data_IF_436241697039
#
_entry.id   IF_436241697039
#
_cell.length_a   1.000
_cell.length_b   1.000
_cell.length_c   1.000
_cell.angle_alpha   90.00
_cell.angle_beta   90.00
_cell.angle_gamma   90.00
#
_symmetry.space_group_name_H-M   'P 1'
#
loop_
_entity.id
_entity.type
_entity.pdbx_description
1 polymer ?
#
# COMPACT_ATOMS: atom_id res chain seq x y z
N UNK A 1 4.22 62.16 16.90
CA UNK A 1 4.46 60.92 16.51
C UNK A 1 3.98 60.04 17.84
N UNK A 2 3.24 59.05 17.99
CA UNK A 2 3.50 57.96 19.05
C UNK A 2 3.96 56.67 18.50
N UNK A 3 4.80 56.25 19.15
CA UNK A 3 5.04 54.72 18.90
C UNK A 3 4.02 54.13 18.78
N UNK A 4 3.86 53.16 18.41
CA UNK A 4 2.58 51.86 18.50
C UNK A 4 3.69 50.88 19.23
N UNK A 5 4.14 50.79 20.10
CA UNK A 5 4.44 49.57 20.87
C UNK A 5 3.40 47.92 21.37
N UNK A 6 3.09 47.44 20.44
CA UNK A 6 2.50 46.08 20.95
C UNK A 6 3.50 45.14 21.00
N UNK A 7 2.68 44.93 22.15
CA UNK A 7 3.85 44.07 22.97
C UNK A 7 3.87 43.05 21.83
N UNK A 8 5.36 41.89 21.73
CA UNK A 8 5.57 40.65 20.75
C UNK A 8 5.02 39.55 21.56
N UNK A 9 3.69 38.83 21.01
CA UNK A 9 3.41 37.34 21.77
C UNK A 9 4.19 36.62 21.85
N UNK A 10 4.80 36.46 22.79
CA UNK A 10 6.22 35.31 23.16
C UNK A 10 5.31 33.72 23.60
N UNK A 11 4.31 33.79 22.94
CA UNK A 11 3.60 32.26 22.99
C UNK A 11 5.05 31.41 22.74
N UNK A 12 5.16 30.36 23.21
CA UNK A 12 5.89 29.36 22.40
C UNK A 12 5.38 28.88 21.46
N UNK A 13 6.32 28.81 19.85
CA UNK A 13 5.94 27.66 19.27
C UNK A 13 5.75 26.38 19.25
N UNK A 14 4.29 26.24 19.41
CA UNK A 14 3.96 24.98 19.46
C UNK A 14 3.99 24.43 18.19
N UNK A 15 4.83 23.20 19.02
CA UNK A 15 5.80 22.06 17.92
C UNK A 15 4.72 21.63 17.32
N UNK A 16 3.86 22.11 15.87
CA UNK A 16 3.48 20.97 14.54
C UNK A 16 2.64 19.57 15.13
N UNK A 17 2.16 19.72 16.09
CA UNK A 17 1.56 18.26 16.47
C UNK A 17 -0.03 18.61 16.45
N UNK A 18 -0.81 17.58 15.56
CA UNK A 18 -2.07 17.79 15.22
C UNK A 18 -2.59 16.76 16.06
N UNK A 19 -3.89 16.85 16.05
CA UNK A 19 -4.88 15.67 16.83
C UNK A 19 -5.43 14.64 15.47
N UNK A 20 -5.52 13.33 15.85
CA UNK A 20 -6.36 12.84 14.97
C UNK A 20 -7.86 12.37 14.78
N UNK A 21 -8.44 12.72 14.11
CA UNK A 21 -9.63 12.65 13.41
C UNK A 21 -10.06 11.81 12.72
N UNK A 22 -10.46 10.53 12.94
CA UNK A 22 -11.24 9.46 11.68
C UNK A 22 -12.37 10.20 11.23
N UNK A 23 -12.49 10.27 9.70
CA UNK A 23 -13.09 10.64 8.77
C UNK A 23 -14.15 9.18 8.19
N UNK A 24 -13.93 8.28 8.18
CA UNK A 24 -14.74 6.84 7.60
C UNK A 24 -14.57 6.88 6.40
N UNK A 25 -13.68 7.46 5.50
CA UNK A 25 -13.25 7.66 4.40
C UNK A 25 -12.83 6.66 3.96
N UNK A 26 -13.48 6.30 3.07
CA UNK A 26 -13.18 4.98 2.18
C UNK A 26 -11.92 5.82 0.41
N UNK A 27 -10.98 5.91 0.86
CA UNK A 27 -10.09 5.98 -0.86
C UNK A 27 -9.68 4.71 -1.38
N UNK A 28 -10.42 3.74 -1.45
CA UNK A 28 -9.72 2.37 -1.48
C UNK A 28 -8.48 1.64 -0.31
N UNK A 29 -6.91 1.59 -0.84
CA UNK A 29 -5.99 1.64 0.04
C UNK A 29 -5.28 3.01 0.04
N UNK A 30 -5.58 4.17 -0.65
CA UNK A 30 -5.22 5.41 -0.34
C UNK A 30 -5.30 5.71 1.10
N UNK A 31 -3.61 6.02 1.53
CA UNK A 31 -4.07 6.69 2.51
C UNK A 31 -3.61 8.65 2.12
N UNK A 32 -4.55 8.96 2.75
CA UNK A 32 -5.16 10.76 2.88
C UNK A 32 -5.40 11.29 3.95
N UNK A 33 -4.60 12.44 4.39
CA UNK A 33 -4.88 12.95 5.44
C UNK A 33 -5.36 14.50 4.91
N UNK A 34 -6.77 14.51 5.50
CA UNK A 34 -6.98 16.22 5.07
C UNK A 34 -6.76 17.04 6.45
N UNK A 35 -5.92 18.34 6.58
CA UNK A 35 -5.92 19.25 6.88
C UNK A 35 -6.57 20.50 6.26
N UNK A 36 -6.86 21.86 6.98
CA UNK A 36 -7.32 22.76 7.26
C UNK A 36 -5.93 23.96 6.51
N UNK A 37 -5.99 25.05 5.01
CA UNK A 37 -5.33 25.35 4.37
C UNK A 37 -4.50 26.30 5.55
N UNK A 38 -5.18 27.08 6.39
CA UNK A 38 -5.18 27.89 7.33
C UNK A 38 -4.15 27.27 8.53
N UNK A 39 -3.85 25.84 8.42
CA UNK A 39 -3.60 25.54 10.20
C UNK A 39 -1.78 25.78 10.49
N UNK A 40 -1.55 25.81 11.20
CA UNK A 40 -0.49 26.25 11.90
C UNK A 40 0.62 25.17 10.79
N UNK A 41 0.44 24.11 10.57
CA UNK A 41 1.53 22.80 10.26
C UNK A 41 1.58 23.32 8.72
N UNK A 42 0.46 23.66 8.01
CA UNK A 42 0.18 23.72 6.68
C UNK A 42 1.27 25.29 6.00
N UNK A 43 1.00 26.29 6.91
CA UNK A 43 1.87 27.23 6.97
C UNK A 43 3.27 26.98 7.11
N UNK A 44 3.73 26.69 7.71
CA UNK A 44 5.01 26.11 8.36
C UNK A 44 6.03 25.74 7.39
N UNK A 45 5.20 24.63 7.08
CA UNK A 45 5.93 23.85 6.27
C UNK A 45 5.93 24.07 4.66
N UNK A 46 5.10 25.18 4.52
CA UNK A 46 4.54 25.30 3.06
C UNK A 46 3.25 24.50 2.26
N UNK A 47 2.87 23.33 3.10
CA UNK A 47 2.55 22.03 2.49
C UNK A 47 0.63 22.50 1.84
N UNK A 48 0.91 22.06 0.42
CA UNK A 48 -0.04 22.59 -0.43
C UNK A 48 -0.95 20.98 -0.77
N UNK A 49 -2.25 20.93 -1.22
CA UNK A 49 -3.10 20.05 -1.68
C UNK A 49 -2.45 19.21 -2.35
N UNK A 50 -2.47 17.57 -2.61
CA UNK A 50 -1.27 16.75 -3.16
C UNK A 50 -0.27 16.56 -3.12
N UNK A 51 0.59 17.61 -2.46
CA UNK A 51 2.05 17.03 -1.48
C UNK A 51 1.70 15.56 -0.78
N UNK A 52 3.01 15.35 -1.19
CA UNK A 52 3.33 14.06 -0.15
C UNK A 52 3.50 14.16 1.06
N UNK A 53 3.19 13.85 2.26
CA UNK A 53 3.38 14.03 3.38
C UNK A 53 3.77 12.63 4.33
N UNK A 54 4.81 12.81 5.43
CA UNK A 54 4.85 11.46 5.73
C UNK A 54 4.28 11.89 7.35
N UNK A 55 3.14 10.93 7.97
CA UNK A 55 2.64 10.95 8.93
C UNK A 55 2.89 10.16 9.49
N UNK A 56 3.21 10.36 11.45
CA UNK A 56 3.95 9.77 12.38
C UNK A 56 2.87 9.83 13.47
N UNK A 57 2.86 8.75 13.71
CA UNK A 57 1.29 8.55 15.47
C UNK A 57 2.16 6.99 16.36
N UNK A 58 3.36 8.05 17.39
CA UNK A 58 3.80 6.98 18.00
C UNK A 58 5.11 6.47 17.00
N UNK A 59 4.72 5.17 16.76
CA UNK A 59 6.26 4.47 16.49
C UNK A 59 6.18 4.33 15.07
N UNK A 60 4.69 4.53 14.39
CA UNK A 60 4.10 4.43 13.20
C UNK A 60 4.22 5.53 12.55
N UNK A 61 4.71 4.89 10.76
CA UNK A 61 4.74 5.97 9.76
C UNK A 61 3.72 5.66 8.57
N UNK A 62 3.41 6.79 8.17
CA UNK A 62 2.45 6.26 6.75
C UNK A 62 3.22 8.14 5.93
N UNK A 63 2.96 7.28 4.85
CA UNK A 63 3.16 8.57 3.52
C UNK A 63 2.24 8.45 3.11
N UNK A 64 0.94 9.56 2.95
CA UNK A 64 0.10 10.37 2.73
C UNK A 64 0.16 11.09 1.64
N UNK A 65 -1.60 11.20 1.10
CA UNK A 65 -1.60 12.49 0.23
C UNK A 65 -2.66 13.45 0.88
N UNK A 66 -2.06 14.26 1.31
CA UNK A 66 -2.69 15.40 1.65
C UNK A 66 -3.58 16.30 0.71
N UNK A 67 -4.61 16.11 1.52
CA UNK A 67 -6.03 17.14 0.99
C UNK A 67 -6.32 18.07 1.76
N UNK A 68 -6.66 19.59 1.24
CA UNK A 68 -6.95 20.81 2.25
C UNK A 68 -8.31 20.88 2.22
N UNK A 69 -8.63 21.20 3.26
CA UNK A 69 -10.14 21.96 3.45
C UNK A 69 -9.92 23.93 3.90
N UNK A 70 -11.42 25.00 3.73
CA UNK A 70 -11.32 25.68 4.23
C UNK A 70 -12.68 25.57 5.09
N UNK A 71 -13.26 24.82 5.00
CA UNK A 71 -14.06 24.46 6.16
C UNK A 71 -14.05 24.25 7.41
N UNK A 72 -14.55 24.53 8.55
CA UNK A 72 -14.39 24.80 9.83
C UNK A 72 -14.74 23.97 10.68
N UNK A 73 -15.60 22.82 10.24
CA UNK A 73 -15.89 21.64 10.99
C UNK A 73 -14.61 20.49 11.15
N UNK A 74 -13.36 21.14 10.72
CA UNK A 74 -11.75 20.37 11.59
C UNK A 74 -11.67 21.35 11.73
N UNK A 75 -11.11 21.66 12.97
CA UNK A 75 -10.07 22.03 13.59
C UNK A 75 -8.86 22.41 13.23
N UNK A 76 -8.21 23.78 13.26
CA UNK A 76 -6.83 24.11 13.16
C UNK A 76 -5.69 23.10 13.92
N UNK A 77 -6.23 22.60 14.96
CA UNK A 77 -5.37 21.75 15.75
C UNK A 77 -5.46 19.91 15.15
N UNK A 78 -6.34 19.82 14.17
CA UNK A 78 -7.23 18.50 14.11
C UNK A 78 -6.70 18.26 12.60
N UNK A 79 -6.36 16.84 12.48
CA UNK A 79 -6.00 16.37 11.00
C UNK A 79 -7.21 15.23 10.84
N UNK A 80 -7.64 15.16 9.77
CA UNK A 80 -8.30 14.15 9.20
C UNK A 80 -7.83 13.00 8.58
N UNK A 81 -7.99 12.02 9.08
CA UNK A 81 -7.53 10.55 8.36
C UNK A 81 -8.01 10.11 7.70
N UNK A 82 -8.11 9.40 6.36
CA UNK A 82 -8.85 8.29 5.53
C UNK A 82 -8.56 6.80 6.72
N UNK A 83 -9.65 5.94 6.09
CA UNK A 83 -9.66 5.06 7.01
C UNK A 83 -8.22 3.80 6.82
N UNK A 84 -7.75 4.14 5.14
CA UNK A 84 -6.37 3.23 5.16
C UNK A 84 -5.23 4.13 5.87
N UNK A 85 -5.58 5.34 5.86
CA UNK A 85 -3.99 6.28 6.81
C UNK A 85 -4.33 5.82 8.33
N UNK A 86 -5.43 5.62 8.85
CA UNK A 86 -6.28 5.74 10.10
C UNK A 86 -5.68 3.78 10.96
N UNK A 87 -5.56 3.14 10.00
CA UNK A 87 -5.55 2.20 10.20
C UNK A 87 -4.09 1.73 10.01
N UNK A 88 -3.54 1.75 9.11
CA UNK A 88 -2.06 1.79 8.91
C UNK A 88 -1.22 2.46 9.98
N UNK A 89 -1.97 3.36 10.89
CA UNK A 89 -1.24 4.48 11.88
C UNK A 89 -1.29 3.87 13.08
N UNK A 90 -2.40 3.15 13.07
CA UNK A 90 -3.15 2.06 14.06
C UNK A 90 -3.37 3.59 15.09
N UNK A 91 -3.95 4.44 14.56
CA UNK A 91 -4.16 5.85 15.37
C UNK A 91 -5.82 5.69 16.06
N UNK A 92 -5.59 6.25 17.28
CA UNK A 92 -6.96 6.91 18.23
C UNK A 92 -7.35 7.92 18.10
N UNK A 93 -8.97 8.26 18.39
CA UNK A 93 -9.29 9.47 18.64
C UNK A 93 -8.37 10.25 19.49
N UNK A 94 -8.11 11.92 18.72
CA UNK A 94 -7.78 12.51 19.56
C UNK A 94 -5.45 12.30 19.72
N UNK A 95 -5.35 11.37 19.13
CA UNK A 95 -3.81 10.49 19.02
C UNK A 95 -2.91 11.76 18.18
N UNK A 96 -1.94 12.19 18.70
CA UNK A 96 -0.94 13.02 18.44
C UNK A 96 -0.16 12.70 17.27
N UNK A 97 -0.57 13.70 16.39
CA UNK A 97 -0.37 13.45 14.68
C UNK A 97 1.21 14.18 14.48
N UNK A 98 2.26 14.16 14.21
CA UNK A 98 3.53 14.83 13.57
C UNK A 98 3.38 14.65 12.04
N UNK A 99 3.45 15.78 11.46
CA UNK A 99 3.20 16.09 9.82
C UNK A 99 4.52 16.54 8.89
N UNK A 100 5.14 16.02 8.31
CA UNK A 100 6.36 16.53 7.48
C UNK A 100 5.90 16.08 5.88
N UNK A 101 6.96 16.92 5.59
CA UNK A 101 7.38 16.29 3.88
C UNK A 101 7.52 14.65 3.72
N UNK A 102 7.07 14.31 2.64
CA UNK A 102 7.65 13.07 2.74
C UNK A 102 8.62 13.14 2.04
N UNK A 103 9.67 11.93 2.58
CA UNK A 103 11.07 11.89 2.18
C UNK A 103 10.93 11.43 0.30
N UNK A 104 12.41 11.92 -0.27
CA UNK A 104 12.24 11.91 -1.86
C UNK A 104 12.78 10.56 -2.10
N UNK A 105 12.54 9.88 -2.63
CA UNK A 105 12.36 8.54 -3.28
C UNK A 105 13.42 7.87 -4.59
N UNK A 106 14.59 7.95 -4.45
CA UNK A 106 15.55 7.67 -5.08
C UNK A 106 15.04 6.77 -6.63
N UNK A 107 14.37 6.20 -6.09
CA UNK A 107 13.51 4.94 -7.29
C UNK A 107 12.72 5.52 -8.25
N UNK A 108 12.33 6.85 -8.06
CA UNK A 108 11.36 7.83 -8.67
C UNK A 108 12.34 7.41 -10.03
N UNK A 109 13.85 8.04 -10.16
CA UNK A 109 14.40 8.37 -10.99
C UNK A 109 14.66 7.30 -11.64
N UNK A 110 14.77 5.95 -10.81
CA UNK A 110 14.84 4.24 -11.78
C UNK A 110 13.29 4.59 -13.05
N UNK A 111 12.42 4.58 -12.22
CA UNK A 111 11.39 4.50 -13.35
C UNK A 111 11.47 5.89 -14.58
N UNK A 112 11.95 6.92 -14.20
CA UNK A 112 11.95 8.10 -15.13
C UNK A 112 12.97 6.85 -16.09
N UNK A 113 13.96 6.87 -15.71
CA UNK A 113 15.43 6.01 -16.55
C UNK A 113 14.26 4.80 -17.35
N UNK A 114 13.37 3.85 -16.88
CA UNK A 114 13.02 2.83 -17.74
C UNK A 114 11.76 3.81 -18.95
N UNK A 115 10.92 4.94 -18.47
CA UNK A 115 10.33 5.50 -19.03
C UNK A 115 10.96 6.07 -20.95
N UNK A 116 12.16 6.41 -20.13
CA UNK A 116 13.03 6.77 -21.16
C UNK A 116 13.42 5.22 -22.33
N UNK A 117 13.43 4.43 -21.96
CA UNK A 117 13.36 2.93 -22.69
C UNK A 117 15.06 2.36 -21.95
N UNK A 118 15.33 3.06 -21.23
CA UNK A 118 16.85 2.41 -20.64
C UNK A 118 16.40 1.18 -19.60
N UNK A 119 17.35 -0.14 -19.52
CA UNK A 119 17.34 -0.94 -18.99
C UNK A 119 17.44 -0.68 -17.05
N UNK A 120 17.12 -1.71 -16.50
CA UNK A 120 17.17 -1.32 -14.89
C UNK A 120 17.77 -2.36 -14.78
N UNK A 121 18.64 -2.12 -13.56
CA UNK A 121 19.37 -3.39 -12.71
C UNK A 121 18.16 -3.98 -12.10
N UNK A 122 18.92 -4.92 -10.95
CA UNK A 122 18.41 -5.49 -10.18
C UNK A 122 18.03 -4.82 -8.85
N UNK A 123 19.00 -3.92 -8.20
CA UNK A 123 18.99 -3.10 -7.31
C UNK A 123 17.82 -2.08 -7.74
N UNK A 124 17.57 -1.23 -8.70
CA UNK A 124 16.60 -0.63 -9.10
C UNK A 124 15.28 -0.69 -9.01
N UNK A 125 14.68 -2.17 -9.57
CA UNK A 125 13.59 -3.02 -9.59
C UNK A 125 13.62 -3.52 -7.75
N UNK A 126 14.71 -3.92 -7.40
CA UNK A 126 14.27 -3.65 -5.54
C UNK A 126 14.19 -2.82 -4.86
N UNK A 127 14.94 -1.35 -5.52
CA UNK A 127 13.88 -0.23 -4.64
C UNK A 127 12.83 0.19 -4.93
N UNK A 128 12.41 0.24 -6.29
CA UNK A 128 11.44 0.62 -6.96
C UNK A 128 10.26 -0.47 -6.10
N UNK A 129 9.77 -1.85 -6.07
CA UNK A 129 9.50 -2.83 -5.22
C UNK A 129 9.24 -2.39 -4.05
N UNK A 130 10.31 -2.15 -3.13
CA UNK A 130 10.55 -2.08 -2.17
C UNK A 130 9.24 -0.82 -1.87
N UNK A 131 9.80 0.14 -2.24
CA UNK A 131 8.71 1.70 -2.11
C UNK A 131 7.63 1.49 -2.69
N UNK A 132 7.41 1.08 -3.57
CA UNK A 132 5.74 0.29 -3.56
C UNK A 132 4.93 -0.55 -2.46
N UNK A 133 5.61 -1.30 -1.78
CA UNK A 133 5.07 -2.57 -0.84
C UNK A 133 5.09 -1.60 0.40
N UNK A 134 6.08 -0.88 0.63
CA UNK A 134 6.04 0.53 1.96
C UNK A 134 4.66 1.95 1.80
N UNK A 135 4.19 1.43 0.56
CA UNK A 135 3.14 2.38 0.33
C UNK A 135 3.32 3.72 0.40
N UNK A 136 4.98 4.14 -0.06
CA UNK A 136 5.34 5.44 -0.61
C UNK A 136 4.98 5.80 -1.93
N UNK A 137 4.71 4.77 -2.94
CA UNK A 137 4.43 5.62 -4.14
C UNK A 137 2.66 5.79 -4.43
N UNK A 138 2.40 7.03 -5.02
CA UNK A 138 1.14 6.98 -5.24
C UNK A 138 0.62 6.55 -6.66
N UNK A 139 -0.42 6.45 -6.68
CA UNK A 139 -0.88 6.09 -7.72
C UNK A 139 -0.60 6.71 -9.28
N UNK A 140 -0.24 8.06 -9.40
CA UNK A 140 0.25 8.68 -10.15
C UNK A 140 1.76 8.09 -10.43
N UNK A 141 2.51 7.24 -9.49
CA UNK A 141 3.72 6.70 -9.94
C UNK A 141 3.54 5.76 -10.08
N UNK A 142 2.57 4.81 -9.43
CA UNK A 142 2.49 3.31 -10.24
C UNK A 142 1.82 3.48 -11.17
N UNK A 143 0.54 4.33 -11.85
CA UNK A 143 0.81 3.77 -13.27
C UNK A 143 1.89 4.31 -14.14
N UNK A 144 3.31 4.80 -13.64
CA UNK A 144 4.04 5.47 -14.28
C UNK A 144 5.12 4.11 -14.52
N UNK A 145 5.16 3.71 -13.37
CA UNK A 145 5.81 2.37 -13.72
C UNK A 145 5.23 1.47 -14.58
N UNK A 146 4.09 1.07 -14.16
CA UNK A 146 3.36 -0.22 -14.94
C UNK A 146 3.32 0.06 -16.47
N UNK A 147 2.86 1.43 -16.69
CA UNK A 147 2.80 1.88 -17.99
C UNK A 147 4.25 1.64 -19.11
N UNK A 148 5.73 1.80 -18.25
CA UNK A 148 6.88 1.94 -18.55
C UNK A 148 7.04 0.69 -19.25
N UNK A 149 6.66 -0.36 -18.00
CA UNK A 149 7.25 -1.91 -18.26
C UNK A 149 6.66 -2.63 -19.16
N UNK A 150 4.67 -1.68 -19.26
CA UNK A 150 3.58 -2.61 -19.99
C UNK A 150 4.23 -2.43 -21.49
N UNK A 151 4.66 -1.02 -21.90
CA UNK A 151 5.00 -0.39 -22.97
C UNK A 151 6.47 -0.75 -23.75
N UNK A 152 7.59 -0.75 -22.80
CA UNK A 152 9.06 -1.14 -23.12
C UNK A 152 8.91 -2.73 -22.24
N UNK A 153 9.45 -3.20 -23.73
CA UNK A 153 9.37 -4.90 -23.84
C UNK A 153 10.72 -5.03 -22.38
N UNK A 154 10.32 -6.20 -21.07
CA UNK A 154 11.57 -6.24 -20.37
C UNK A 154 12.26 -7.69 -20.80
N UNK A 155 13.62 -7.46 -20.98
CA UNK A 155 14.19 -8.79 -21.14
C UNK A 155 13.90 -9.76 -19.86
N UNK A 156 14.74 -10.69 -20.32
CA UNK A 156 14.55 -11.80 -19.10
C UNK A 156 14.82 -11.60 -17.92
N UNK A 157 16.34 -11.17 -18.22
CA UNK A 157 16.84 -10.14 -17.19
C UNK A 157 16.23 -9.65 -16.30
N UNK A 158 15.83 -8.59 -16.71
CA UNK A 158 14.31 -7.70 -16.24
C UNK A 158 13.41 -7.82 -15.70
N UNK A 159 12.75 -9.14 -15.90
CA UNK A 159 11.55 -9.93 -15.81
C UNK A 159 11.91 -11.03 -14.50
N UNK A 160 13.44 -11.02 -14.63
CA UNK A 160 13.67 -12.32 -13.15
C UNK A 160 13.83 -11.12 -11.99
N UNK A 161 14.71 -10.27 -12.49
CA UNK A 161 15.16 -9.30 -11.32
C UNK A 161 14.02 -7.90 -10.70
N UNK A 162 12.66 -7.97 -11.27
CA UNK A 162 11.58 -7.14 -11.04
C UNK A 162 10.96 -8.58 -10.69
N UNK A 163 10.43 -9.52 -10.75
CA UNK A 163 9.94 -11.24 -10.01
C UNK A 163 10.34 -11.17 -8.46
N UNK A 164 12.09 -11.30 -8.15
CA UNK A 164 12.60 -11.43 -7.54
C UNK A 164 12.54 -10.88 -6.51
N UNK A 165 12.36 -9.31 -7.13
CA UNK A 165 12.27 -8.10 -6.00
C UNK A 165 10.67 -8.01 -5.59
N UNK A 166 9.74 -8.99 -6.04
CA UNK A 166 8.23 -8.75 -5.83
C UNK A 166 8.34 -10.25 -4.41
N UNK A 167 9.19 -11.04 -5.11
CA UNK A 167 8.54 -12.53 -4.33
C UNK A 167 9.60 -12.09 -2.75
N UNK A 168 10.59 -10.70 -2.40
CA UNK A 168 11.55 -10.68 -1.52
C UNK A 168 10.84 -9.81 -0.57
N UNK A 169 9.83 -8.52 -1.26
CA UNK A 169 8.86 -7.97 -0.35
C UNK A 169 7.57 -8.62 -0.03
N UNK A 170 7.34 -9.83 -0.44
CA UNK A 170 6.36 -10.44 0.20
C UNK A 170 6.72 -11.62 0.86
N UNK A 171 5.14 -12.20 2.18
CA UNK A 171 5.79 -12.95 2.52
C UNK A 171 5.46 -14.43 1.94
N UNK A 172 6.51 -15.17 2.62
CA UNK A 172 6.13 -16.90 2.21
C UNK A 172 6.22 -17.38 2.99
N UNK A 173 5.45 -18.63 2.22
CA UNK A 173 5.14 -19.98 2.96
C UNK A 173 6.06 -21.11 3.11
N UNK A 174 6.38 -21.58 3.77
CA UNK A 174 7.26 -22.69 4.12
C UNK A 174 6.52 -23.90 4.88
N UNK A 175 6.59 -25.03 4.24
CA UNK A 175 6.21 -26.19 4.62
C UNK A 175 6.98 -27.64 4.80
N UNK A 176 7.07 -28.34 5.82
CA UNK A 176 7.87 -29.10 6.08
C UNK A 176 7.45 -30.48 5.88
N UNK A 177 6.73 -30.58 4.48
CA UNK A 177 6.49 -31.61 3.66
C UNK A 177 7.41 -31.96 2.90
N UNK A 178 8.25 -33.47 1.95
CA UNK A 178 8.60 -33.45 1.13
C UNK A 178 8.73 -32.66 0.06
N UNK A 179 7.26 -33.01 -0.53
CA UNK A 179 6.44 -33.27 -1.62
C UNK A 179 5.56 -32.05 -1.89
N UNK A 180 5.81 -31.09 -2.53
CA UNK A 180 4.74 -29.76 -2.49
C UNK A 180 4.28 -29.82 -3.59
N UNK A 181 2.92 -29.80 -4.35
CA UNK A 181 2.40 -29.99 -5.23
C UNK A 181 1.52 -28.33 -5.83
N UNK A 182 1.45 -27.54 -6.96
CA UNK A 182 0.80 -26.73 -6.80
C UNK A 182 -0.27 -26.93 -8.25
N UNK A 183 -0.78 -26.06 -8.46
CA UNK A 183 -2.00 -26.25 -9.56
C UNK A 183 -2.46 -25.18 -10.14
N UNK A 184 -1.77 -24.18 -11.23
CA UNK A 184 -2.28 -23.29 -11.72
C UNK A 184 -3.58 -23.65 -13.16
N UNK A 185 -4.42 -22.41 -13.34
CA UNK A 185 -5.38 -22.31 -14.34
C UNK A 185 -4.40 -21.17 -15.47
N UNK A 186 -4.73 -21.91 -16.60
CA UNK A 186 -3.86 -20.34 -17.56
C UNK A 186 -5.53 -19.67 -17.61
N UNK A 187 -5.13 -18.23 -16.88
CA UNK A 187 -6.10 -16.95 -16.68
C UNK A 187 -6.83 -16.78 -18.26
N UNK A 188 -7.92 -16.26 -18.66
CA UNK A 188 -9.00 -16.36 -19.56
C UNK A 188 -9.62 -17.09 -20.33
N UNK A 189 -9.31 -18.78 -19.71
CA UNK A 189 -10.10 -19.53 -20.45
C UNK A 189 -10.84 -19.97 -19.25
N UNK A 190 -12.11 -20.82 -19.80
CA UNK A 190 -13.21 -21.75 -18.16
C UNK A 190 -12.19 -22.88 -18.15
N UNK A 191 -12.83 -22.93 -16.87
CA UNK A 191 -11.87 -23.90 -16.55
C UNK A 191 -11.32 -24.36 -14.69
N UNK A 192 -11.97 -22.93 -14.15
CA UNK A 192 -12.04 -22.71 -13.09
C UNK A 192 -12.58 -23.30 -11.62
N UNK A 193 -13.66 -24.40 -12.20
CA UNK A 193 -14.37 -25.70 -11.33
C UNK A 193 -13.24 -26.77 -11.09
N UNK A 194 -12.17 -26.99 -12.55
CA UNK A 194 -11.07 -28.18 -12.18
C UNK A 194 -10.43 -27.91 -10.46
N UNK A 195 -10.23 -26.65 -10.53
CA UNK A 195 -8.90 -26.57 -9.37
C UNK A 195 -9.72 -27.27 -8.26
N UNK A 196 -10.98 -26.95 -7.44
CA UNK A 196 -11.77 -27.43 -6.30
C UNK A 196 -11.14 -29.19 -6.58
N UNK A 197 -11.83 -29.85 -7.25
CA UNK A 197 -12.08 -31.02 -7.82
C UNK A 197 -10.04 -31.66 -7.79
N UNK A 198 -9.13 -31.25 -8.81
CA UNK A 198 -8.34 -31.59 -8.61
C UNK A 198 -7.47 -31.77 -7.00
N UNK A 199 -7.50 -30.54 -6.43
CA UNK A 199 -7.16 -29.96 -5.04
C UNK A 199 -7.68 -31.43 -4.20
N UNK A 200 -8.53 -31.18 -4.38
CA UNK A 200 -9.41 -33.00 -3.19
C UNK A 200 -9.31 -33.65 -3.81
N UNK A 201 -8.68 -34.05 -4.81
CA UNK A 201 -8.21 -35.30 -5.23
C UNK A 201 -6.88 -35.87 -4.47
N UNK A 202 -6.37 -34.78 -5.14
CA UNK A 202 -4.17 -35.01 -4.65
C UNK A 202 -4.34 -35.07 -2.73
N UNK A 203 -5.28 -34.14 -2.74
CA UNK A 203 -5.03 -34.05 -0.97
C UNK A 203 -5.69 -35.20 -0.47
N UNK A 204 -6.43 -36.23 -0.91
CA UNK A 204 -6.89 -37.52 -0.69
C UNK A 204 -6.22 -38.41 -0.81
N UNK A 205 -5.09 -38.46 -1.64
CA UNK A 205 -4.03 -39.38 -2.09
C UNK A 205 -2.74 -38.51 -1.39
N UNK A 206 -3.06 -37.55 0.12
CA UNK A 206 -2.12 -37.37 0.84
C UNK A 206 -0.68 -36.38 -0.18
N UNK A 207 -0.88 -36.16 -0.79
CA UNK A 207 -0.25 -34.86 -1.01
C UNK A 207 -0.86 -33.84 -0.91
N UNK A 208 0.13 -32.79 -0.56
CA UNK A 208 0.47 -31.60 0.00
C UNK A 208 0.12 -30.55 -0.77
N UNK A 209 -1.10 -29.37 -1.46
CA UNK A 209 -1.12 -28.82 -2.60
C UNK A 209 -1.99 -27.79 -1.45
N UNK A 210 -1.38 -26.45 -1.12
CA UNK A 210 -1.57 -25.33 -0.74
C UNK A 210 -2.06 -24.46 -1.94
N UNK A 211 -3.45 -24.42 -1.97
CA UNK A 211 -3.45 -23.81 -3.08
C UNK A 211 -3.87 -22.34 -3.16
N UNK A 212 -3.36 -21.19 -3.83
CA UNK A 212 -3.35 -19.98 -3.65
C UNK A 212 -4.10 -19.70 -4.96
N UNK A 213 -4.76 -18.44 -4.98
CA UNK A 213 -5.80 -18.19 -6.33
C UNK A 213 -5.70 -16.75 -6.19
N UNK A 214 -6.31 -15.86 -7.21
CA UNK A 214 -6.54 -14.69 -7.36
C UNK A 214 -8.07 -14.67 -7.77
N UNK A 215 -8.86 -13.65 -7.71
CA UNK A 215 -10.18 -13.12 -8.05
C UNK A 215 -10.07 -12.83 -9.79
N UNK A 216 -11.13 -13.24 -10.33
CA UNK A 216 -11.09 -12.79 -11.66
C UNK A 216 -11.00 -11.25 -11.86
N UNK A 217 -9.91 -11.48 -13.11
CA UNK A 217 -9.76 -9.79 -13.23
C UNK A 217 -10.42 -9.59 -14.12
N UNK A 218 -11.25 -10.51 -15.02
CA UNK A 218 -12.34 -10.53 -16.62
C UNK A 218 -13.24 -11.72 -16.03
N UNK A 219 -14.15 -11.81 -16.94
CA UNK A 219 -14.98 -12.98 -17.01
C UNK A 219 -14.23 -14.05 -17.95
N UNK A 220 -14.45 -15.34 -17.24
CA UNK A 220 -15.51 -16.31 -16.13
C UNK A 220 -14.24 -15.93 -15.06
N UNK A 221 -15.29 -16.10 -14.07
CA UNK A 221 -15.46 -16.39 -12.63
C UNK A 221 -13.82 -16.79 -12.63
N UNK A 222 -12.94 -16.40 -11.22
CA UNK A 222 -11.91 -17.26 -10.65
C UNK A 222 -11.96 -18.29 -9.90
N UNK A 223 -11.11 -18.74 -9.34
CA UNK A 223 -11.08 -20.01 -8.92
C UNK A 223 -11.61 -19.65 -7.31
N UNK A 224 -10.79 -18.44 -6.86
CA UNK A 224 -11.45 -17.90 -5.70
C UNK A 224 -12.74 -17.58 -5.66
N UNK A 225 -13.30 -16.93 -6.59
CA UNK A 225 -14.86 -16.61 -6.80
C UNK A 225 -15.63 -17.64 -6.52
N UNK A 226 -15.56 -18.60 -7.29
CA UNK A 226 -15.83 -19.92 -7.16
C UNK A 226 -16.15 -20.71 -5.40
N UNK A 227 -14.74 -20.67 -4.89
CA UNK A 227 -14.63 -21.27 -4.07
C UNK A 227 -15.63 -20.13 -2.31
N UNK A 228 -15.27 -18.85 -2.82
CA UNK A 228 -15.71 -18.30 -1.89
C UNK A 228 -17.23 -18.43 -1.81
N UNK A 229 -18.09 -19.03 -2.95
CA UNK A 229 -19.63 -19.46 -2.82
C UNK A 229 -19.87 -20.81 -1.88
N UNK A 230 -19.15 -21.54 -1.03
CA UNK A 230 -18.66 -22.22 -0.40
C UNK A 230 -18.14 -22.17 0.81
N UNK A 231 -16.82 -21.39 0.83
CA UNK A 231 -16.24 -21.20 2.13
C UNK A 231 -15.27 -19.87 1.91
N UNK A 232 -14.43 -19.41 2.86
CA UNK A 232 -13.48 -18.10 3.23
C UNK A 232 -12.28 -18.14 2.13
N UNK A 233 -12.35 -17.30 1.66
CA UNK A 233 -11.19 -17.26 0.39
C UNK A 233 -9.86 -16.52 0.77
N UNK A 234 -10.30 -15.87 1.75
CA UNK A 234 -9.23 -14.82 2.38
C UNK A 234 -8.73 -14.87 3.41
N UNK A 235 -7.95 -15.99 3.79
CA UNK A 235 -7.23 -16.17 4.88
C UNK A 235 -6.05 -15.50 5.47
N UNK A 236 -5.83 -15.66 6.34
CA UNK A 236 -4.37 -15.32 6.88
C UNK A 236 -2.99 -16.37 6.64
N UNK A 237 -2.16 -15.86 6.30
CA UNK A 237 -0.76 -17.14 7.00
C UNK A 237 -0.96 -17.94 7.98
N UNK A 238 -1.46 -17.75 9.19
CA UNK A 238 -1.23 -18.51 10.40
C UNK A 238 -2.79 -19.53 10.14
N UNK A 239 -3.95 -19.49 9.29
CA UNK A 239 -5.34 -19.97 8.94
C UNK A 239 -4.87 -20.59 7.91
N UNK A 240 -3.79 -20.10 6.60
CA UNK A 240 -3.22 -21.14 5.54
C UNK A 240 -2.44 -22.19 5.99
N UNK A 241 -1.58 -21.89 6.68
CA UNK A 241 -0.66 -23.32 7.86
C UNK A 241 -1.60 -24.07 8.45
N UNK A 242 -2.58 -23.74 9.43
CA UNK A 242 -3.11 -24.62 9.98
C UNK A 242 -4.07 -25.31 9.30
N UNK A 243 -4.83 -24.72 7.94
CA UNK A 243 -5.61 -25.39 7.28
C UNK A 243 -4.63 -26.50 5.95
N UNK A 244 -3.52 -26.08 6.01
CA UNK A 244 -2.63 -27.44 5.23
C UNK A 244 -2.13 -28.38 5.87
N UNK A 245 -2.18 -27.84 7.50
CA UNK A 245 -1.66 -29.30 8.24
C UNK A 245 -2.39 -30.02 9.00
N UNK A 246 -3.64 -29.59 9.11
CA UNK A 246 -5.04 -30.57 9.34
C UNK A 246 -5.79 -31.56 8.11
N UNK A 247 -5.15 -30.91 6.59
CA UNK A 247 -5.65 -31.87 5.86
C UNK A 247 -4.38 -32.56 5.19
#
# INVERSE_FOLDING_TARGET
MAQDTRPMDTRPHDTGTLTARRLKWHAQDEAIILMRTDCPVCRSEGLTSRTRVLVSCGDKQVVASLHQTEDDWLSLSEAGLSEAAWTRLGAEPGAALEVTHAPTLPSLSDVRRRMTGKRLSRDAFDRIISDIAEGSYSDVHLAAFVSACSTLKLDIDEMTSLTGAMVKVGEQLAWDQEMIVDKHCVGGLPGNRTTPIVVAILSSLGLTIPKTSSRAITSPAGTADTMETLTRVDLSLADIRRVVAAE
#
